data_IF_178167589804
#
_entry.id   IF_178167589804
#
_cell.length_a   1.000
_cell.length_b   1.000
_cell.length_c   1.000
_cell.angle_alpha   90.00
_cell.angle_beta   90.00
_cell.angle_gamma   90.00
#
_symmetry.space_group_name_H-M   'P 1'
#
loop_
_entity.id
_entity.type
_entity.pdbx_description
1 polymer ?
#
# COMPACT_ATOMS: atom_id res chain seq x y z
N UNK A 1 0.71 -12.29 7.34
CA UNK A 1 1.47 -10.97 6.85
C UNK A 1 2.34 -11.43 5.04
N UNK A 2 3.24 -12.74 5.08
CA UNK A 2 3.65 -13.21 3.49
C UNK A 2 3.01 -13.16 2.49
N UNK A 3 1.73 -13.69 2.70
CA UNK A 3 0.88 -14.18 1.66
C UNK A 3 0.51 -12.45 0.35
N UNK A 4 0.25 -11.47 1.46
CA UNK A 4 0.19 -9.99 0.61
C UNK A 4 1.05 -9.32 0.04
N UNK A 5 2.15 -9.41 0.72
CA UNK A 5 3.39 -8.81 0.67
C UNK A 5 3.77 -9.61 -0.49
N UNK A 6 3.81 -11.19 -0.57
CA UNK A 6 3.92 -11.62 -2.26
C UNK A 6 3.30 -11.02 -3.54
N UNK A 7 1.72 -11.05 -3.22
CA UNK A 7 0.84 -10.42 -4.28
C UNK A 7 1.57 -9.40 -4.53
N UNK A 8 1.29 -8.42 -3.36
CA UNK A 8 1.94 -7.00 -3.92
C UNK A 8 3.53 -6.76 -4.62
N UNK A 9 4.03 -7.30 -4.69
CA UNK A 9 5.50 -7.82 -5.11
C UNK A 9 5.41 -8.70 -6.84
N UNK A 10 4.41 -9.12 -6.49
CA UNK A 10 4.15 -9.70 -8.05
C UNK A 10 3.51 -8.86 -8.80
N UNK A 11 2.59 -8.00 -8.08
CA UNK A 11 1.98 -6.85 -9.08
C UNK A 11 3.07 -5.74 -9.10
N UNK A 12 3.96 -5.37 -8.29
CA UNK A 12 4.93 -4.75 -8.55
C UNK A 12 6.21 -5.03 -9.34
N UNK A 13 6.14 -6.10 -9.86
CA UNK A 13 7.32 -6.82 -10.45
C UNK A 13 7.87 -5.77 -11.46
N UNK A 14 9.22 -6.58 -11.97
CA UNK A 14 9.75 -5.71 -13.05
C UNK A 14 9.53 -5.59 -14.24
N UNK A 15 8.73 -7.23 -14.57
CA UNK A 15 7.96 -7.63 -15.96
C UNK A 15 6.36 -6.31 -16.22
N UNK A 16 6.36 -6.06 -14.96
CA UNK A 16 4.87 -4.76 -15.07
C UNK A 16 4.97 -3.25 -15.60
N UNK A 17 6.86 -3.52 -15.69
CA UNK A 17 7.30 -1.74 -16.10
C UNK A 17 6.51 -0.88 -16.90
N UNK A 18 6.28 -1.86 -18.18
CA UNK A 18 5.48 -1.30 -19.16
C UNK A 18 3.99 -0.83 -19.27
N UNK A 19 3.01 -1.28 -17.64
CA UNK A 19 1.67 -1.14 -17.54
C UNK A 19 2.05 0.55 -16.75
N UNK A 20 1.12 1.53 -17.13
CA UNK A 20 1.25 2.50 -16.68
C UNK A 20 0.68 2.00 -14.61
N UNK A 21 1.19 3.12 -14.28
CA UNK A 21 1.22 3.22 -12.55
C UNK A 21 -0.32 3.18 -11.73
N UNK A 22 -1.37 3.61 -12.81
CA UNK A 22 -2.72 4.00 -12.22
C UNK A 22 -3.27 2.28 -12.52
N UNK A 23 -2.94 1.78 -13.34
CA UNK A 23 -3.33 0.22 -14.16
C UNK A 23 -3.12 -0.71 -12.55
N UNK A 24 -1.77 -0.70 -12.31
CA UNK A 24 -1.01 -1.72 -11.03
C UNK A 24 -1.69 -1.04 -9.57
N UNK A 25 -2.17 0.35 -9.52
CA UNK A 25 -3.09 0.26 -8.44
C UNK A 25 -4.62 0.36 -8.28
N UNK A 26 -4.94 0.18 -9.49
CA UNK A 26 -5.98 -0.66 -9.66
C UNK A 26 -6.35 -2.33 -9.52
N UNK A 27 -5.16 -3.20 -9.63
CA UNK A 27 -4.97 -4.08 -9.53
C UNK A 27 -4.42 -4.43 -8.10
N UNK A 28 -4.25 -3.63 -7.18
CA UNK A 28 -4.12 -3.53 -5.48
C UNK A 28 -5.11 -3.15 -5.37
N UNK A 29 -5.74 -2.28 -5.31
CA UNK A 29 -6.73 -1.81 -4.35
C UNK A 29 -7.74 -3.22 -3.98
N UNK A 30 -8.06 -4.12 -5.05
CA UNK A 30 -9.21 -4.75 -4.65
C UNK A 30 -8.81 -6.09 -3.51
N UNK A 31 -7.04 -6.55 -3.54
CA UNK A 31 -6.64 -6.52 -2.72
C UNK A 31 -6.00 -6.35 -1.31
N UNK A 32 -6.06 -4.76 -1.20
CA UNK A 32 -6.04 -4.31 0.04
C UNK A 32 -7.02 -4.09 0.63
N UNK A 33 -8.67 -3.71 -0.43
CA UNK A 33 -10.02 -4.40 0.35
C UNK A 33 -10.00 -5.42 0.93
N UNK A 34 -10.16 -6.83 -0.03
CA UNK A 34 -10.20 -7.85 0.79
C UNK A 34 -9.25 -8.20 2.33
N UNK A 35 -8.02 -7.54 2.51
CA UNK A 35 -7.18 -7.54 3.68
C UNK A 35 -7.80 -6.29 4.39
N UNK A 36 -8.40 -4.96 4.00
CA UNK A 36 -8.88 -4.38 4.99
C UNK A 36 -10.09 -5.39 5.72
N UNK A 37 -10.85 -5.89 4.68
CA UNK A 37 -11.90 -6.68 5.68
C UNK A 37 -11.53 -7.98 6.35
N UNK A 38 -10.75 -8.66 6.09
CA UNK A 38 -9.97 -9.53 7.14
C UNK A 38 -9.89 -9.17 7.79
N UNK A 39 -9.12 -8.39 8.28
CA UNK A 39 -8.23 -7.51 9.39
C UNK A 39 -9.35 -6.46 9.99
N UNK A 40 -10.52 -6.10 9.73
CA UNK A 40 -11.94 -5.51 10.12
C UNK A 40 -12.15 -5.59 11.89
N UNK A 41 -11.92 -6.56 12.24
CA UNK A 41 -12.35 -7.05 13.64
C UNK A 41 -11.14 -7.42 14.65
N UNK A 42 -10.02 -6.96 14.35
CA UNK A 42 -8.72 -6.86 15.29
C UNK A 42 -8.05 -5.64 15.72
N UNK A 43 -7.01 -5.81 17.20
CA UNK A 43 -6.28 -4.53 17.18
C UNK A 43 -5.29 -4.58 15.96
N UNK A 44 -5.44 -4.77 14.88
CA UNK A 44 -4.85 -5.02 13.83
C UNK A 44 -4.09 -3.76 13.18
N UNK A 45 -3.51 -2.43 13.94
CA UNK A 45 -3.49 -1.17 13.26
C UNK A 45 -2.13 -1.16 13.29
N UNK A 46 -0.92 -2.07 13.83
CA UNK A 46 0.31 -1.80 13.56
C UNK A 46 0.29 -2.40 11.89
N UNK A 47 -0.34 -3.74 12.11
CA UNK A 47 -0.17 -4.41 10.62
C UNK A 47 -1.18 -3.74 9.33
N UNK A 48 -2.07 -3.16 9.54
CA UNK A 48 -2.35 -2.10 8.57
C UNK A 48 -1.28 -1.06 8.30
N UNK A 49 -0.53 -0.74 8.93
CA UNK A 49 0.61 0.51 8.96
C UNK A 49 1.84 -0.18 8.44
N UNK A 50 2.11 -1.42 8.91
CA UNK A 50 3.44 -2.29 8.06
C UNK A 50 2.90 -2.37 6.47
N UNK A 51 1.48 -2.99 6.19
CA UNK A 51 1.00 -2.72 4.69
C UNK A 51 0.99 -1.83 3.87
N UNK A 52 0.22 -0.91 4.46
CA UNK A 52 0.70 0.54 3.89
C UNK A 52 1.93 0.99 3.41
N UNK A 53 3.23 1.13 4.96
CA UNK A 53 4.39 1.40 4.28
C UNK A 53 5.01 0.25 3.34
N UNK A 54 4.78 -0.66 3.11
CA UNK A 54 5.60 -1.76 2.34
C UNK A 54 4.73 -1.44 0.75
N UNK A 55 2.93 -1.19 0.54
CA UNK A 55 2.94 -1.01 -0.55
C UNK A 55 3.55 0.25 -1.21
N UNK A 56 3.55 1.19 0.12
CA UNK A 56 3.94 2.69 -0.60
C UNK A 56 5.69 2.46 -0.92
N UNK A 57 6.40 1.59 -0.26
CA UNK A 57 7.53 1.50 -0.62
C UNK A 57 7.84 0.47 -2.47
N UNK A 58 7.12 -0.18 -2.19
CA UNK A 58 6.76 -1.08 -3.63
C UNK A 58 6.86 -0.43 -4.44
N UNK A 59 5.52 0.92 -4.88
CA UNK A 59 5.03 1.71 -5.56
C UNK A 59 6.22 2.45 -6.01
N UNK A 60 6.87 3.31 -5.06
CA UNK A 60 8.21 4.31 -5.35
C UNK A 60 8.89 3.86 -5.90
N UNK A 61 9.42 2.42 -5.62
CA UNK A 61 10.62 1.97 -6.70
C UNK A 61 10.21 1.29 -7.52
N UNK A 62 8.60 1.09 -7.55
CA UNK A 62 8.22 1.10 -9.47
C UNK A 62 8.21 2.24 -10.15
N UNK A 63 7.49 3.16 -9.78
CA UNK A 63 7.66 4.42 -10.54
C UNK A 63 9.10 4.90 -10.49
N UNK A 64 9.91 4.73 -9.77
CA UNK A 64 11.43 4.95 -9.81
C UNK A 64 12.02 3.99 -11.28
N UNK A 65 11.67 2.74 -11.52
CA UNK A 65 12.18 1.93 -12.57
C UNK A 65 11.63 2.28 -14.06
N UNK A 66 10.15 2.43 -13.66
CA UNK A 66 9.60 3.02 -14.82
C UNK A 66 10.17 3.99 -15.75
N UNK A 67 10.29 4.94 -14.59
CA UNK A 67 10.91 6.45 -14.74
C UNK A 67 12.77 6.46 -15.32
N UNK A 68 13.46 5.69 -15.37
CA UNK A 68 14.50 5.23 -15.18
C UNK A 68 15.57 6.26 -14.33
N UNK A 69 15.02 6.65 -13.15
CA UNK A 69 15.40 7.29 -12.41
C UNK A 69 16.67 6.87 -11.28
N UNK A 70 17.53 7.38 -11.63
CA UNK A 70 18.89 6.99 -10.64
C UNK A 70 18.62 7.41 -9.21
N UNK A 71 19.91 6.55 -8.60
CA UNK A 71 19.78 6.64 -7.20
C UNK A 71 18.34 6.25 -6.18
N UNK A 72 18.59 6.36 -4.36
CA UNK A 72 17.33 5.56 -3.71
C UNK A 72 17.05 7.04 -3.49
N UNK A 73 16.88 7.68 -4.22
CA UNK A 73 15.78 9.11 -3.20
C UNK A 73 14.07 9.06 -4.04
N UNK A 74 13.82 7.66 -3.61
CA UNK A 74 12.08 7.02 -4.10
C UNK A 74 11.54 7.37 -2.93
N UNK A 75 12.29 7.91 -1.62
CA UNK A 75 11.91 7.81 -0.17
C UNK A 75 11.46 9.35 0.11
N UNK A 76 12.03 10.61 -0.94
CA UNK A 76 11.89 11.72 -0.90
C UNK A 76 10.97 12.21 -1.67
N UNK A 77 10.87 12.05 -2.88
CA UNK A 77 10.23 11.81 -3.90
C UNK A 77 8.56 11.09 -4.04
N UNK A 78 8.75 10.08 -3.29
CA UNK A 78 7.11 9.67 -3.11
C UNK A 78 6.87 9.91 -2.05
N UNK A 79 6.72 10.96 -1.50
CA UNK A 79 5.91 11.39 -0.35
C UNK A 79 4.48 11.05 -0.17
N UNK A 80 4.13 10.66 1.07
CA UNK A 80 2.51 10.55 1.39
C UNK A 80 1.36 11.02 0.54
N UNK A 81 2.05 12.53 0.08
CA UNK A 81 1.09 13.08 -1.17
C UNK A 81 0.82 12.52 -2.07
N UNK A 82 2.04 12.09 -2.79
CA UNK A 82 2.34 11.93 -4.01
C UNK A 82 1.44 10.04 -4.00
N UNK A 83 1.70 9.48 -2.86
CA UNK A 83 0.86 8.16 -3.57
C UNK A 83 -0.96 8.09 -3.22
N UNK A 84 -1.21 8.92 -2.49
CA UNK A 84 -2.31 9.45 -2.36
C UNK A 84 -3.27 9.79 -3.85
N UNK A 85 -2.49 10.95 -4.80
CA UNK A 85 -2.71 11.25 -5.74
C UNK A 85 -3.10 9.89 -6.62
N UNK A 86 -2.25 8.81 -6.25
CA UNK A 86 -2.31 7.78 -7.41
C UNK A 86 -3.90 6.76 -6.92
N UNK A 87 -4.30 7.63 -5.69
CA UNK A 87 -5.71 6.64 -5.59
C UNK A 87 -5.32 5.20 -4.88
N UNK A 88 -4.24 5.11 -4.15
CA UNK A 88 -4.01 3.70 -3.39
C UNK A 88 -4.99 3.63 -2.32
N UNK A 89 -6.16 2.66 -2.40
CA UNK A 89 -6.73 2.33 -1.27
C UNK A 89 -5.75 2.35 0.25
N UNK A 90 -5.99 3.15 1.03
CA UNK A 90 -5.50 3.15 2.15
C UNK A 90 -6.10 2.35 3.49
N UNK A 91 -5.79 1.64 3.95
CA UNK A 91 -5.65 0.29 4.90
C UNK A 91 -5.87 1.34 6.60
N UNK A 92 -4.65 2.28 6.75
CA UNK A 92 -4.36 3.07 7.86
C UNK A 92 -5.55 3.99 7.82
N UNK A 93 -6.71 3.89 8.41
CA UNK A 93 -7.69 5.16 8.76
C UNK A 93 -9.52 4.61 8.83
N UNK A 94 -9.40 3.46 7.83
CA UNK A 94 -10.68 2.46 7.62
C UNK A 94 -11.00 1.85 9.07
N UNK A 95 -9.86 1.58 9.80
CA UNK A 95 -9.64 0.88 11.47
C UNK A 95 -10.41 1.76 12.09
N UNK A 96 -12.24 1.82 12.60
CA UNK A 96 -12.54 2.14 13.32
C UNK A 96 -12.46 1.36 14.42
N UNK A 97 -10.99 1.92 14.94
CA UNK A 97 -10.56 1.59 16.65
C UNK A 97 -11.95 1.62 17.32
N UNK A 98 -12.90 0.36 18.05
CA UNK A 98 -13.77 0.46 18.51
C UNK A 98 -13.34 0.84 19.76
N UNK A 99 -13.47 2.19 20.26
CA UNK A 99 -13.09 3.12 21.35
C UNK A 99 -13.98 2.35 22.34
N UNK A 100 -13.88 1.33 22.63
CA UNK A 100 -14.60 0.35 23.55
C UNK A 100 -14.42 2.07 24.93
N UNK A 101 -15.42 2.91 24.97
CA UNK A 101 -15.48 3.65 26.12
C UNK A 101 -16.40 2.62 26.97
N UNK A 102 -14.98 2.35 28.45
CA UNK A 102 -15.31 1.76 29.36
C UNK A 102 -15.72 3.25 29.92
N UNK A 103 -16.79 3.46 29.72
CA UNK A 103 -17.17 4.76 31.28
C UNK A 103 -17.45 3.71 32.06
N UNK A 104 -16.71 3.89 33.08
CA UNK A 104 -16.88 2.87 34.39
C UNK A 104 -17.88 4.09 35.48
#
# INVERSE_FOLDING_TARGET
>A
MRVLRDKVRAATAHSKTERPVPAVVADLNPVLRGWAAYFRNGNSGREFDAVDGYVHERLAIFASRKHRRRGRNWTTRSTYGWITRLGVCRLTGNVHRATAYASR
#
